data_IF_885043738452
#
_entry.id   IF_885043738452
#
_cell.length_a   1.000
_cell.length_b   1.000
_cell.length_c   1.000
_cell.angle_alpha   90.00
_cell.angle_beta   90.00
_cell.angle_gamma   90.00
#
_symmetry.space_group_name_H-M   'P 1'
#
loop_
_entity.id
_entity.type
_entity.pdbx_description
1 polymer ?
#
# COMPACT_ATOMS: atom_id res chain seq x y z
N UNK A 1 27.95 0.62 6.55
CA UNK A 1 26.60 2.04 6.67
C UNK A 1 25.54 1.26 7.27
N UNK A 2 25.15 1.96 8.56
CA UNK A 2 23.91 1.27 9.42
C UNK A 2 23.11 2.29 9.07
N UNK A 3 21.63 2.13 8.65
CA UNK A 3 20.90 3.03 8.96
C UNK A 3 19.48 1.98 9.15
N UNK A 4 18.49 3.36 9.49
CA UNK A 4 16.94 2.22 9.58
C UNK A 4 16.30 2.86 7.99
N UNK A 5 15.70 1.83 7.45
CA UNK A 5 14.82 1.57 6.07
C UNK A 5 13.03 1.05 6.94
N UNK A 6 12.37 2.14 7.48
CA UNK A 6 11.14 2.01 7.98
C UNK A 6 10.06 2.72 7.03
N UNK A 7 8.68 1.84 6.92
CA UNK A 7 7.70 1.92 6.75
C UNK A 7 6.29 1.48 7.23
N UNK A 8 5.32 2.49 7.45
CA UNK A 8 4.32 2.34 8.41
C UNK A 8 2.93 2.76 7.29
N UNK A 9 2.25 1.91 7.28
CA UNK A 9 0.91 1.82 6.48
C UNK A 9 -0.03 1.45 7.45
N UNK A 10 -1.15 2.57 7.07
CA UNK A 10 -2.24 2.30 7.39
C UNK A 10 -3.45 2.47 5.98
N UNK A 11 -4.28 1.64 5.53
CA UNK A 11 -4.88 1.93 4.52
C UNK A 11 -5.53 0.72 4.54
N UNK A 12 -6.25 0.16 3.52
CA UNK A 12 -7.43 -0.93 2.90
C UNK A 12 -7.41 -1.73 2.32
N UNK A 13 -7.20 -3.40 2.12
CA UNK A 13 -6.90 -3.88 0.77
C UNK A 13 -7.81 -4.00 -0.42
N UNK A 14 -7.50 -3.62 -1.40
CA UNK A 14 -8.09 -3.51 -2.67
C UNK A 14 -8.60 -4.93 -3.39
N UNK A 15 -8.24 -6.21 -2.82
CA UNK A 15 -8.85 -7.45 -3.04
C UNK A 15 -7.92 -8.56 -1.82
N UNK A 16 -8.59 -9.60 -2.05
CA UNK A 16 -8.06 -10.45 -0.90
C UNK A 16 -6.39 -11.22 -1.30
N UNK A 17 -6.01 -11.24 -0.18
CA UNK A 17 -4.65 -11.39 -0.23
C UNK A 17 -3.99 -12.89 -1.03
N UNK A 18 -3.47 -12.25 -1.90
CA UNK A 18 -2.68 -13.96 -2.97
C UNK A 18 -1.78 -14.67 -1.80
N UNK A 19 -1.72 -15.63 -1.84
CA UNK A 19 -1.15 -16.71 -1.17
C UNK A 19 -0.59 -17.58 -2.17
N UNK A 20 0.83 -17.29 -2.16
CA UNK A 20 1.67 -18.54 -2.82
C UNK A 20 2.71 -19.13 -1.98
N UNK A 21 2.99 -20.44 -2.60
CA UNK A 21 4.22 -21.19 -1.54
C UNK A 21 5.37 -21.42 -2.57
N UNK A 22 6.35 -20.66 -1.79
CA UNK A 22 7.44 -21.08 -2.67
C UNK A 22 8.01 -22.28 -2.59
N UNK A 23 9.37 -22.82 -3.72
CA UNK A 23 9.69 -24.22 -3.75
C UNK A 23 10.15 -24.79 -2.72
N UNK A 24 10.72 -23.79 -1.45
CA UNK A 24 11.23 -24.40 0.25
C UNK A 24 9.89 -24.94 1.12
N UNK A 25 8.77 -24.87 0.28
CA UNK A 25 7.11 -24.80 1.40
C UNK A 25 7.12 -23.48 1.94
N UNK A 26 8.21 -22.56 1.96
CA UNK A 26 7.77 -21.29 2.34
C UNK A 26 6.20 -20.64 1.66
N UNK A 27 5.28 -19.94 2.90
CA UNK A 27 4.24 -18.94 2.35
C UNK A 27 4.76 -17.82 2.01
N UNK A 28 4.00 -17.05 1.08
CA UNK A 28 4.42 -16.18 0.78
C UNK A 28 3.35 -15.22 0.48
N UNK A 29 2.71 -14.00 1.01
CA UNK A 29 1.03 -13.23 0.77
C UNK A 29 1.86 -11.97 0.41
N UNK A 30 1.22 -11.77 -0.61
CA UNK A 30 1.00 -10.52 -1.68
C UNK A 30 -0.28 -9.56 -1.01
N UNK A 31 -0.23 -8.40 -0.74
CA UNK A 31 -1.46 -7.45 -0.73
C UNK A 31 -0.88 -6.63 -1.63
N UNK A 32 -2.19 -5.96 -1.39
CA UNK A 32 -2.07 -4.73 -2.15
C UNK A 32 -3.10 -3.40 -1.17
N UNK A 33 -2.64 -2.86 -0.75
CA UNK A 33 -3.10 -1.72 0.54
C UNK A 33 -3.30 -0.13 -0.42
N UNK A 34 -4.37 -0.19 -0.34
CA UNK A 34 -4.54 1.45 -0.95
C UNK A 34 -4.92 2.59 0.64
N UNK A 35 -4.08 3.53 -0.02
CA UNK A 35 -4.02 4.84 0.85
C UNK A 35 -4.56 5.96 0.18
N UNK A 36 -5.52 6.91 0.80
CA UNK A 36 -6.31 8.08 -0.26
C UNK A 36 -6.01 9.05 0.64
N UNK A 37 -5.12 10.58 -0.12
CA UNK A 37 -5.33 11.85 0.32
C UNK A 37 -6.66 12.56 -0.09
N UNK A 38 -7.16 13.36 0.77
CA UNK A 38 -8.34 14.00 0.10
C UNK A 38 -7.87 15.76 0.06
N UNK A 39 -7.49 16.63 -0.59
CA UNK A 39 -7.68 18.19 -0.23
C UNK A 39 -8.32 19.20 -1.28
N UNK A 40 -8.25 20.29 -0.58
CA UNK A 40 -8.75 21.57 -1.77
C UNK A 40 -7.80 22.02 -2.39
N UNK A 41 -8.03 21.85 -3.84
CA UNK A 41 -6.87 22.40 -4.90
C UNK A 41 -7.10 24.09 -4.63
N UNK A 42 -6.11 25.31 -4.46
CA UNK A 42 -5.91 26.20 -4.61
C UNK A 42 -6.39 27.29 -5.03
N UNK A 43 -6.02 26.45 -6.49
CA UNK A 43 -6.47 27.28 -7.58
C UNK A 43 -7.64 27.66 -8.09
N UNK A 44 -8.44 25.95 -8.18
CA UNK A 44 -9.88 26.07 -8.60
C UNK A 44 -10.77 25.82 -7.69
N UNK A 45 -10.69 25.61 -6.13
CA UNK A 45 -11.27 25.77 -5.29
C UNK A 45 -12.23 24.21 -5.15
N UNK A 46 -11.80 23.28 -6.25
CA UNK A 46 -12.35 21.85 -6.09
C UNK A 46 -11.85 21.30 -5.03
N UNK A 47 -12.77 20.17 -4.50
CA UNK A 47 -11.76 18.76 -3.68
C UNK A 47 -11.76 17.84 -4.54
N UNK A 48 -10.19 17.98 -4.29
CA UNK A 48 -9.27 16.39 -4.97
C UNK A 48 -8.86 15.49 -4.28
N UNK A 49 -8.89 13.93 -4.55
CA UNK A 49 -8.92 13.01 -4.15
C UNK A 49 -7.52 12.04 -5.17
N UNK A 50 -6.80 11.88 -4.12
CA UNK A 50 -5.45 10.94 -5.06
C UNK A 50 -5.56 9.69 -3.96
N UNK A 51 -5.74 8.64 -4.70
CA UNK A 51 -5.53 7.07 -3.60
C UNK A 51 -4.01 6.70 -4.74
N UNK A 52 -3.22 6.03 -3.51
CA UNK A 52 -2.18 5.32 -3.85
C UNK A 52 -1.87 3.80 -3.14
N UNK A 53 -1.43 2.89 -4.31
CA UNK A 53 -1.63 1.77 -4.21
C UNK A 53 -0.18 1.30 -3.75
N UNK A 54 -0.21 0.11 -2.49
CA UNK A 54 1.52 -0.40 -1.95
C UNK A 54 1.12 -1.40 -2.41
N UNK A 55 2.42 -2.37 -3.05
CA UNK A 55 2.26 -3.52 -2.69
C UNK A 55 3.16 -4.04 -1.69
N UNK A 56 2.53 -4.81 -0.72
CA UNK A 56 3.60 -5.65 0.24
C UNK A 56 3.59 -7.04 -0.21
N UNK A 57 4.74 -7.43 0.40
CA UNK A 57 4.94 -8.65 0.50
C UNK A 57 5.42 -9.38 1.86
N UNK A 58 4.57 -10.31 1.98
CA UNK A 58 4.55 -11.03 3.58
C UNK A 58 5.66 -12.67 3.95
#
# INVERSE_FOLDING_TARGET
>A
MAGINKVILVGNLGAKPEVKYASNGNAIANLSVATSESWTDKNTGQKQEKTEWHRVSV
#
